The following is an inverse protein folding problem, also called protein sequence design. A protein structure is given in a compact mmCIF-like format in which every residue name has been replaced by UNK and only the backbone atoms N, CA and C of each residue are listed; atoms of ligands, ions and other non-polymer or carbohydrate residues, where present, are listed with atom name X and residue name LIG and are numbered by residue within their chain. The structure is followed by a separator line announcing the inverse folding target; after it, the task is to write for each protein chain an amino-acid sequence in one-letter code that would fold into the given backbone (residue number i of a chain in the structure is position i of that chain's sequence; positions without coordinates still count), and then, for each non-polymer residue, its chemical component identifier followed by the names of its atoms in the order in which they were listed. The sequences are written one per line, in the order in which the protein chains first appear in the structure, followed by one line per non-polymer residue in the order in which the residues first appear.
data_IF_239202000315
#
_entry.id   IF_239202000315
#
_cell.length_a   1.000
_cell.length_b   1.000
_cell.length_c   1.000
_cell.angle_alpha   90.00
_cell.angle_beta   90.00
_cell.angle_gamma   90.00
#
_symmetry.space_group_name_H-M   'P 1'
#
loop_
_entity.id
_entity.type
_entity.pdbx_description
1 polymer ?
#
# COMPACT_ATOMS: atom_id res chain seq x y z
N UNK A 1 -2.36 16.44 11.57
CA UNK A 1 -1.50 16.36 10.64
C UNK A 1 -0.32 17.43 10.44
N UNK A 2 1.03 16.65 10.77
CA UNK A 2 1.55 17.83 10.54
C UNK A 2 2.43 17.45 8.98
N UNK A 3 2.43 18.31 8.18
CA UNK A 3 2.53 18.40 6.72
C UNK A 3 4.10 19.16 6.44
N UNK A 4 5.10 17.83 5.89
CA UNK A 4 6.30 18.27 5.48
C UNK A 4 6.80 18.96 4.52
N UNK A 5 6.99 20.09 4.13
CA UNK A 5 7.59 20.56 2.72
C UNK A 5 8.55 19.80 1.78
N UNK A 6 8.51 19.29 0.83
CA UNK A 6 9.57 18.79 -0.43
C UNK A 6 9.61 19.95 -1.09
N UNK A 7 8.99 20.71 -1.40
CA UNK A 7 8.99 21.94 -2.58
C UNK A 7 8.50 23.36 -1.62
N UNK A 8 9.60 24.18 -1.92
CA UNK A 8 9.25 25.82 -2.00
C UNK A 8 8.83 26.55 -2.98
N UNK A 9 7.84 26.87 -3.17
CA UNK A 9 6.96 27.76 -4.19
C UNK A 9 8.32 28.95 -4.46
N UNK A 10 9.00 29.70 -3.42
CA UNK A 10 9.98 31.13 -3.76
C UNK A 10 11.20 29.89 -3.79
N UNK A 11 11.97 30.84 -5.38
CA UNK A 11 12.90 30.07 -5.51
C UNK A 11 14.47 29.98 -4.42
N UNK A 12 14.10 31.53 -3.81
CA UNK A 12 15.21 31.54 -2.89
C UNK A 12 15.19 30.55 -1.36
N UNK A 13 13.97 29.75 -0.94
CA UNK A 13 13.55 28.78 -0.20
C UNK A 13 14.21 27.50 -0.90
N UNK A 14 14.39 26.46 0.22
CA UNK A 14 15.17 25.60 0.26
C UNK A 14 14.39 23.95 0.98
N UNK A 15 13.38 23.28 0.76
CA UNK A 15 13.30 22.11 1.94
C UNK A 15 14.19 20.98 2.49
N UNK A 16 14.58 21.88 3.58
CA UNK A 16 15.29 21.13 4.59
C UNK A 16 14.46 20.75 5.65
N UNK A 17 14.77 19.74 6.24
CA UNK A 17 13.72 18.72 7.09
C UNK A 17 12.41 19.03 7.31
N UNK A 18 11.97 18.96 5.95
CA UNK A 18 10.28 19.47 5.45
C UNK A 18 10.15 20.85 6.31
N UNK A 19 10.64 21.72 6.24
CA UNK A 19 10.38 23.08 6.06
C UNK A 19 11.35 24.32 4.76
N UNK A 20 10.69 25.21 4.73
CA UNK A 20 11.45 26.24 3.77
C UNK A 20 11.99 26.95 4.55
N UNK A 21 13.40 26.59 4.17
CA UNK A 21 14.30 27.59 4.79
C UNK A 21 15.01 28.60 3.84
N UNK A 22 15.60 29.62 3.98
CA UNK A 22 16.40 30.39 3.42
C UNK A 22 17.85 30.49 3.20
N UNK A 23 18.16 29.14 4.00
CA UNK A 23 19.44 28.02 4.59
C UNK A 23 19.28 26.93 4.08
N UNK A 24 20.27 26.56 2.52
CA UNK A 24 20.46 25.27 2.10
C UNK A 24 21.26 24.17 3.28
N UNK A 25 22.44 25.11 3.94
CA UNK A 25 23.57 24.56 4.55
C UNK A 25 24.64 24.25 3.38
N UNK A 26 25.17 23.00 3.61
CA UNK A 26 26.00 22.17 2.69
C UNK A 26 25.17 21.25 1.35
N UNK A 27 23.76 21.29 1.73
CA UNK A 27 23.18 20.61 0.69
C UNK A 27 22.46 21.44 -0.30
N UNK A 28 22.61 20.78 -1.52
CA UNK A 28 22.77 20.99 -2.87
C UNK A 28 20.98 21.46 -3.29
N UNK A 29 20.82 22.05 -3.16
CA UNK A 29 19.24 23.08 -3.45
C UNK A 29 18.80 23.98 -4.29
N UNK A 30 18.04 24.02 -5.72
CA UNK A 30 17.89 24.69 -6.62
C UNK A 30 16.14 24.86 -6.83
N UNK A 31 16.28 26.35 -7.43
CA UNK A 31 14.48 26.23 -7.54
C UNK A 31 13.55 25.89 -6.57
N UNK A 32 13.77 25.69 -5.25
CA UNK A 32 12.80 25.40 -4.68
C UNK A 32 12.76 23.89 -4.03
N UNK A 33 13.96 23.07 -4.63
CA UNK A 33 14.24 21.76 -4.41
C UNK A 33 15.51 21.33 -4.40
N UNK A 34 15.77 20.07 -3.57
CA UNK A 34 16.97 20.20 -3.55
C UNK A 34 17.26 18.82 -4.26
N UNK A 35 18.37 18.78 -4.87
CA UNK A 35 19.10 17.66 -6.27
C UNK A 35 19.90 16.32 -5.79
N UNK A 36 20.57 16.90 -4.50
CA UNK A 36 21.54 16.15 -3.59
C UNK A 36 21.48 16.27 -2.32
N UNK A 37 21.97 15.65 -1.27
CA UNK A 37 22.03 16.19 0.21
C UNK A 37 23.24 15.92 0.57
N UNK A 38 24.04 16.57 1.74
CA UNK A 38 25.45 16.56 1.82
C UNK A 38 25.14 15.00 3.11
N UNK A 39 26.29 15.03 3.52
CA UNK A 39 26.64 13.71 4.55
C UNK A 39 25.70 14.38 6.02
N UNK A 40 25.27 12.90 6.21
CA UNK A 40 24.10 13.09 7.97
C UNK A 40 22.83 13.60 6.80
N UNK A 41 22.51 13.46 5.84
CA UNK A 41 20.95 14.05 5.16
C UNK A 41 21.01 13.33 4.30
N UNK A 42 19.71 12.48 3.91
CA UNK A 42 19.21 11.60 2.30
C UNK A 42 18.10 12.24 1.73
N UNK A 43 18.07 12.33 0.64
CA UNK A 43 17.28 13.08 -0.91
C UNK A 43 15.72 11.94 -0.16
N UNK A 44 14.69 12.86 -0.56
CA UNK A 44 12.99 12.51 -0.64
C UNK A 44 12.47 13.43 -0.69
N UNK A 45 11.65 13.20 -1.75
CA UNK A 45 10.65 13.87 -2.46
C UNK A 45 10.64 15.27 -2.70
N UNK A 46 12.07 15.65 -3.22
CA UNK A 46 12.98 16.83 -3.41
C UNK A 46 13.24 17.71 -2.51
N UNK A 47 13.29 17.12 -0.99
CA UNK A 47 13.99 18.27 0.51
C UNK A 47 15.24 16.88 0.64
N UNK A 48 15.87 17.98 1.91
CA UNK A 48 16.87 16.96 2.42
C UNK A 48 16.54 16.70 3.67
N UNK A 49 16.55 15.77 4.26
CA UNK A 49 15.71 15.04 5.86
C UNK A 49 17.33 14.75 6.26
N UNK A 50 17.80 15.12 8.04
CA UNK A 50 18.16 15.18 8.29
C UNK A 50 17.78 13.44 9.03
N UNK A 51 19.15 12.84 9.54
CA UNK A 51 19.06 11.58 10.23
C UNK A 51 19.02 11.61 11.39
N UNK A 52 19.68 12.59 12.10
CA UNK A 52 19.79 13.00 13.35
C UNK A 52 18.33 13.35 14.43
N UNK A 53 17.45 14.50 12.96
CA UNK A 53 16.39 15.20 13.69
C UNK A 53 15.22 14.53 12.89
N UNK A 54 13.78 14.86 13.58
CA UNK A 54 12.67 14.95 12.52
C UNK A 54 12.30 15.81 12.04
N UNK A 55 11.89 14.91 10.42
CA UNK A 55 11.36 14.31 10.39
C UNK A 55 12.31 12.95 9.94
N UNK A 56 13.49 13.59 9.35
CA UNK A 56 14.02 12.62 8.54
C UNK A 56 14.47 11.26 9.67
N UNK A 57 14.45 11.48 10.77
CA UNK A 57 15.04 10.35 11.70
C UNK A 57 14.41 9.42 11.63
N UNK A 58 12.87 9.21 11.82
CA UNK A 58 11.97 8.70 11.39
C UNK A 58 11.93 7.82 9.93
N UNK A 59 12.31 8.46 8.73
CA UNK A 59 12.36 7.45 7.46
C UNK A 59 13.74 6.66 7.59
N UNK A 60 14.71 7.58 8.21
CA UNK A 60 15.89 6.79 7.68
C UNK A 60 17.09 6.92 9.33
N UNK A 61 17.75 6.33 9.52
CA UNK A 61 18.66 6.27 10.98
C UNK A 61 20.42 6.40 10.35
N UNK A 62 20.83 6.28 9.16
CA UNK A 62 21.77 6.35 8.36
C UNK A 62 21.96 7.05 6.81
N UNK A 63 22.59 7.46 6.81
CA UNK A 63 23.13 8.50 5.68
C UNK A 63 24.34 8.32 5.01
N UNK A 64 24.61 7.77 4.00
CA UNK A 64 25.93 8.13 3.09
C UNK A 64 26.05 9.09 1.87
N UNK A 65 26.66 10.08 1.54
CA UNK A 65 26.48 10.97 0.44
C UNK A 65 25.18 11.42 -0.09
N UNK A 66 24.30 11.47 1.10
CA UNK A 66 22.97 11.75 0.70
C UNK A 66 21.88 11.08 0.47
N UNK A 67 22.50 9.59 0.55
CA UNK A 67 21.43 8.04 0.36
C UNK A 67 21.34 7.81 1.66
N UNK A 68 19.80 7.38 1.98
CA UNK A 68 19.93 6.90 2.49
C UNK A 68 20.27 5.18 2.80
N UNK A 69 21.24 5.33 3.77
CA UNK A 69 21.29 3.39 3.96
C UNK A 69 20.88 2.13 4.83
N UNK A 70 20.08 2.43 5.65
CA UNK A 70 19.56 2.10 6.83
C UNK A 70 18.10 2.96 7.08
N UNK A 71 17.20 2.31 6.69
CA UNK A 71 15.48 2.85 6.71
C UNK A 71 15.64 2.27 8.23
N UNK A 72 14.12 3.33 9.38
CA UNK A 72 14.51 3.60 10.22
C UNK A 72 13.33 2.64 11.07
N UNK A 73 12.46 2.16 10.33
CA UNK A 73 11.24 1.29 10.06
C UNK A 73 10.63 0.39 8.70
N UNK A 74 9.90 -0.12 8.94
CA UNK A 74 9.30 -1.26 8.18
C UNK A 74 7.98 -0.29 7.40
N UNK A 75 7.73 1.15 7.75
CA UNK A 75 6.56 1.73 6.85
C UNK A 75 7.82 2.63 5.77
N UNK A 76 9.07 2.37 5.50
CA UNK A 76 9.93 2.94 4.73
C UNK A 76 10.70 1.51 4.11
N UNK A 77 10.91 1.89 3.05
CA UNK A 77 12.21 0.80 2.16
C UNK A 77 13.20 1.90 1.57
N UNK A 78 14.70 1.08 1.54
CA UNK A 78 15.06 1.76 0.63
C UNK A 78 15.47 1.49 -0.78
N UNK A 79 15.26 2.53 -1.70
CA UNK A 79 15.38 2.26 -2.73
C UNK A 79 16.61 1.55 -3.42
N UNK A 80 16.21 0.82 -4.57
CA UNK A 80 17.58 -0.14 -4.79
C UNK A 80 18.29 0.66 -5.77
N UNK A 81 19.41 0.61 -6.00
CA UNK A 81 20.52 0.96 -6.60
C UNK A 81 20.67 2.80 -6.85
N UNK A 82 19.84 3.27 -5.85
CA UNK A 82 19.71 4.74 -5.92
C UNK A 82 21.27 5.37 -5.57
N UNK A 83 21.64 6.37 -6.17
CA UNK A 83 22.73 7.52 -6.46
C UNK A 83 22.23 9.00 -5.88
N UNK A 84 22.79 9.14 -5.25
CA UNK A 84 23.10 10.64 -4.48
C UNK A 84 22.13 11.89 -4.98
N UNK A 85 22.27 11.98 -6.17
CA UNK A 85 21.06 12.52 -7.49
C UNK A 85 19.28 11.74 -7.32
N UNK A 86 19.31 10.57 -6.93
CA UNK A 86 18.06 9.66 -6.56
C UNK A 86 17.16 9.62 -5.28
N UNK A 87 15.94 9.90 -5.20
CA UNK A 87 15.14 9.34 -4.09
C UNK A 87 15.90 7.74 -3.79
N UNK A 88 16.48 8.17 -2.57
CA UNK A 88 16.79 6.94 -2.07
C UNK A 88 16.20 6.17 -0.56
N UNK A 89 14.43 6.73 -0.45
CA UNK A 89 14.26 6.00 0.68
C UNK A 89 12.50 6.74 0.32
N UNK A 90 11.82 5.65 -0.08
CA UNK A 90 10.03 6.06 -0.48
C UNK A 90 9.30 5.54 0.76
N UNK A 91 8.11 5.85 1.30
CA UNK A 91 7.13 5.52 1.94
C UNK A 91 6.70 4.16 1.66
N UNK A 92 6.45 3.53 2.01
CA UNK A 92 5.27 1.92 1.47
C UNK A 92 4.00 2.31 0.95
N UNK A 93 3.43 3.16 1.69
CA UNK A 93 2.39 4.18 1.08
C UNK A 93 2.24 4.84 -0.21
N UNK A 94 3.55 4.84 -0.41
CA UNK A 94 3.84 6.08 -1.96
C UNK A 94 3.23 5.49 -3.24
N UNK A 95 2.04 5.59 -3.83
CA UNK A 95 2.03 5.06 -5.47
C UNK A 95 2.75 6.28 -6.17
N UNK A 96 3.37 6.88 -5.88
CA UNK A 96 3.71 7.98 -7.05
C UNK A 96 5.31 7.02 -7.38
N UNK A 97 5.64 6.73 -6.55
CA UNK A 97 7.15 5.79 -7.30
C UNK A 97 8.44 6.78 -7.16
N UNK A 98 9.48 6.23 -7.62
CA UNK A 98 10.74 6.85 -8.37
C UNK A 98 11.18 5.78 -9.31
N UNK A 99 12.25 5.96 -9.66
CA UNK A 99 12.99 5.82 -11.11
C UNK A 99 14.42 5.95 -10.12
N UNK A 100 15.26 4.75 -10.79
CA UNK A 100 16.80 4.84 -10.61
C UNK A 100 17.51 4.65 -12.00
N UNK A 101 18.96 4.59 -12.33
CA UNK A 101 19.33 4.07 -13.55
C UNK A 101 19.19 5.11 -14.57
N UNK A 102 19.90 4.73 -15.80
CA UNK A 102 19.28 5.99 -17.04
C UNK A 102 19.17 4.96 -18.52
N UNK A 103 18.64 5.50 -19.10
CA UNK A 103 18.36 5.11 -20.63
C UNK A 103 17.50 3.65 -20.80
N UNK A 104 18.67 2.18 -21.02
CA UNK A 104 18.02 1.12 -20.88
C UNK A 104 17.82 0.47 -19.68
N UNK A 105 18.95 0.83 -18.50
CA UNK A 105 18.62 0.26 -17.20
C UNK A 105 17.77 0.84 -16.45
N UNK A 106 16.64 1.73 -16.76
CA UNK A 106 15.61 2.78 -15.71
C UNK A 106 14.64 1.39 -14.94
N UNK A 107 15.28 1.51 -13.71
CA UNK A 107 14.70 0.67 -12.84
C UNK A 107 12.91 1.77 -12.37
N UNK A 108 12.14 1.46 -11.79
CA UNK A 108 11.05 1.72 -11.31
C UNK A 108 10.70 1.15 -10.26
N UNK A 109 10.62 2.19 -8.93
CA UNK A 109 10.11 1.64 -7.55
C UNK A 109 9.14 2.39 -7.29
N UNK A 110 7.59 1.46 -6.61
CA UNK A 110 6.50 2.16 -6.19
C UNK A 110 6.06 1.39 -4.89
N UNK A 111 5.20 2.03 -4.20
CA UNK A 111 4.63 2.05 -2.74
C UNK A 111 3.64 1.62 -3.03
N UNK A 112 2.50 0.55 -2.42
CA UNK A 112 1.32 0.70 -2.45
C UNK A 112 0.14 1.65 -1.92
N UNK A 113 -0.43 2.09 -2.33
CA UNK A 113 -1.17 2.94 -1.87
C UNK A 113 -2.02 2.05 -0.43
N UNK A 114 -2.06 3.52 0.58
CA UNK A 114 -2.53 2.90 2.09
C UNK A 114 -1.87 1.60 2.19
N UNK A 115 -0.78 1.59 2.31
CA UNK A 115 0.16 0.13 2.71
C UNK A 115 0.91 0.94 3.52
N UNK A 116 0.34 0.55 4.86
CA UNK A 116 1.66 1.22 6.24
C UNK A 116 2.66 0.57 6.46
N UNK A 117 3.27 -0.73 6.31
CA UNK A 117 4.20 -1.22 6.34
C UNK A 117 4.32 -2.49 5.51
N UNK A 118 5.94 -2.71 4.64
CA UNK A 118 6.26 -3.28 3.84
C UNK A 118 7.45 -3.93 3.34
N UNK A 119 7.88 -4.70 2.90
CA UNK A 119 8.74 -5.39 2.06
C UNK A 119 9.26 -5.09 0.67
N UNK A 120 10.69 -4.37 1.15
CA UNK A 120 11.65 -4.19 0.15
C UNK A 120 11.41 -4.60 -0.94
N UNK A 121 11.22 -3.61 -2.32
CA UNK A 121 11.19 -4.54 -3.44
C UNK A 121 12.58 -4.83 -3.52
N UNK A 122 12.85 -6.35 -4.48
CA UNK A 122 14.59 -6.90 -5.17
C UNK A 122 14.33 -5.90 -6.07
N UNK A 123 15.86 -5.68 -6.41
CA UNK A 123 16.16 -4.81 -7.57
C UNK A 123 15.16 -5.56 -8.83
N UNK A 124 14.85 -4.49 -9.82
CA UNK A 124 13.92 -5.03 -10.60
C UNK A 124 14.26 -4.81 -12.27
N UNK A 125 13.94 -5.65 -13.06
CA UNK A 125 14.25 -5.56 -14.58
C UNK A 125 12.93 -4.62 -14.61
N UNK A 126 13.22 -3.33 -14.79
CA UNK A 126 11.84 -2.59 -15.09
C UNK A 126 11.26 -2.13 -13.72
N UNK A 127 9.86 -2.80 -13.45
CA UNK A 127 9.45 -1.96 -12.05
C UNK A 127 9.00 -2.69 -11.27
N UNK A 128 9.03 -2.78 -9.73
CA UNK A 128 8.83 -3.58 -8.83
C UNK A 128 8.10 -2.48 -7.60
N UNK A 129 6.93 -3.40 -7.01
CA UNK A 129 5.99 -2.33 -5.94
C UNK A 129 6.80 -3.41 -4.97
N UNK A 130 7.04 -2.47 -3.53
CA UNK A 130 6.87 -2.74 -2.32
C UNK A 130 6.00 -3.86 -2.11
N UNK A 131 5.92 -5.25 -1.43
CA UNK A 131 5.19 -5.93 -1.17
C UNK A 131 4.60 -5.39 0.07
N UNK A 132 3.63 -5.12 0.85
CA UNK A 132 2.71 -4.49 1.52
C UNK A 132 2.27 -6.08 2.60
N UNK A 133 2.51 -5.86 3.84
CA UNK A 133 2.56 -6.34 5.22
C UNK A 133 1.60 -5.92 6.33
N UNK A 134 1.30 -4.73 6.25
CA UNK A 134 0.31 -4.38 6.70
C UNK A 134 0.15 -3.01 5.86
N UNK A 135 -2.07 -2.69 5.86
CA UNK A 135 -2.66 -1.59 5.77
C UNK A 135 -2.99 -0.74 6.66
N UNK A 136 -3.65 0.46 5.92
CA UNK A 136 -3.73 1.21 6.97
C UNK A 136 -4.92 1.24 7.79
N UNK A 137 -5.39 1.96 8.70
CA UNK A 137 -6.97 1.52 9.52
C UNK A 137 -8.26 1.54 8.26
N UNK A 138 -8.84 0.62 8.42
CA UNK A 138 -10.26 0.23 7.62
C UNK A 138 -9.57 -0.54 6.02
N UNK A 139 -8.70 -0.58 6.16
CA UNK A 139 -8.18 -1.41 4.80
C UNK A 139 -7.74 -2.92 5.15
N UNK A 140 -7.67 -3.85 4.17
CA UNK A 140 -7.34 -5.46 4.36
C UNK A 140 -6.17 -5.25 3.30
N UNK A 141 -5.21 -6.37 3.62
CA UNK A 141 -3.98 -6.84 2.37
C UNK A 141 -5.33 -8.02 1.20
N UNK A 142 -5.15 -7.76 0.14
CA UNK A 142 -5.29 -8.06 -0.98
C UNK A 142 -4.64 -9.52 -0.63
N UNK A 143 -4.96 -10.68 -1.14
CA UNK A 143 -4.10 -12.01 -1.56
C UNK A 143 -2.77 -12.29 -2.17
N UNK A 144 -3.03 -10.97 -3.02
CA UNK A 144 -1.11 -10.92 -3.21
C UNK A 144 -0.25 -10.43 -2.72
N UNK A 145 -0.71 -9.26 -1.67
CA UNK A 145 0.29 -8.36 -0.55
C UNK A 145 0.26 -7.31 -1.33
N UNK A 146 0.27 -6.67 -2.88
CA UNK A 146 -0.05 -5.46 -3.47
C UNK A 146 -0.76 -4.28 -3.24
N UNK A 147 -1.36 -4.45 -2.54
CA UNK A 147 -2.70 -4.19 -2.78
C UNK A 147 -3.62 -3.84 -1.21
N UNK A 148 -3.68 -3.15 -1.18
CA UNK A 148 -5.10 -2.36 0.33
C UNK A 148 -6.37 -2.52 -0.29
N UNK A 149 -7.07 -2.84 0.55
CA UNK A 149 -8.88 -2.30 -0.05
C UNK A 149 -9.73 -3.22 1.10
N UNK A 150 -11.12 -1.84 1.13
CA UNK A 150 -12.16 -2.13 1.54
C UNK A 150 -12.50 -3.22 2.10
N UNK A 151 -12.85 -4.20 2.75
CA UNK A 151 -13.82 -5.48 2.60
C UNK A 151 -14.73 -5.51 3.36
N UNK A 152 -15.94 -5.16 2.84
CA UNK A 152 -17.42 -5.05 4.01
C UNK A 152 -17.95 -5.85 3.06
N UNK A 153 -17.56 -7.07 2.89
CA UNK A 153 -18.80 -7.97 2.05
C UNK A 153 -18.53 -9.38 3.36
N UNK A 154 -20.18 -9.63 3.88
CA UNK A 154 -20.33 -9.81 4.56
C UNK A 154 -20.24 -11.93 4.37
N UNK A 155 -19.35 -12.76 5.36
CA UNK A 155 -19.00 -13.79 5.05
C UNK A 155 -17.52 -13.94 3.93
N UNK A 156 -17.10 -13.06 3.77
CA UNK A 156 -15.85 -13.05 2.84
C UNK A 156 -14.70 -12.67 3.89
N UNK A 157 -13.25 -13.78 3.43
CA UNK A 157 -12.65 -13.98 4.41
C UNK A 157 -10.99 -12.71 3.27
N UNK A 158 -11.28 -13.05 2.42
CA UNK A 158 -10.14 -12.09 1.44
C UNK A 158 -11.24 -11.30 0.03
N UNK A 159 -10.98 -9.71 -0.42
CA UNK A 159 -11.28 -9.35 -1.28
C UNK A 159 -10.27 -8.92 -1.97
N UNK A 160 -10.38 -9.18 -3.53
CA UNK A 160 -9.43 -9.16 -4.61
C UNK A 160 -9.13 -6.93 -4.71
N UNK A 161 -10.34 -6.72 -4.10
CA UNK A 161 -10.45 -5.25 -4.31
C UNK A 161 -11.68 -4.38 -3.63
N UNK A 162 -11.84 -3.31 -3.89
CA UNK A 162 -12.68 -2.85 -2.64
C UNK A 162 -14.29 -3.59 -2.97
N UNK A 163 -14.47 -4.02 -1.83
CA UNK A 163 -15.68 -4.98 -1.42
C UNK A 163 -16.21 -5.99 -2.65
N UNK A 164 -14.80 -6.23 -3.45
CA UNK A 164 -14.86 -7.65 -4.55
C UNK A 164 -14.54 -8.64 -3.60
N UNK A 165 -15.28 -9.66 -3.28
CA UNK A 165 -14.64 -10.82 -2.82
C UNK A 165 -13.89 -11.54 -3.59
N UNK A 166 -12.85 -12.29 -3.18
CA UNK A 166 -12.45 -13.35 -3.60
C UNK A 166 -12.04 -14.57 -3.23
N UNK A 167 -12.47 -14.95 -1.51
CA UNK A 167 -12.34 -16.11 -0.83
C UNK A 167 -13.19 -15.56 -0.15
N UNK A 168 -14.26 -16.32 -0.11
CA UNK A 168 -15.29 -16.70 1.14
C UNK A 168 -14.97 -17.27 2.47
N UNK A 169 -15.35 -16.62 3.59
CA UNK A 169 -15.43 -17.22 4.86
C UNK A 169 -15.65 -18.63 4.91
N UNK A 170 -15.85 -19.94 5.70
CA UNK A 170 -16.43 -20.70 6.25
C UNK A 170 -17.80 -20.48 6.26
N UNK A 171 -18.72 -22.04 5.79
CA UNK A 171 -19.71 -21.80 5.83
C UNK A 171 -20.63 -21.15 4.10
N UNK A 172 -19.67 -20.26 3.43
CA UNK A 172 -20.23 -19.40 2.76
C UNK A 172 -19.55 -20.01 1.15
N UNK A 173 -20.23 -19.59 0.26
CA UNK A 173 -19.71 -20.07 -1.26
C UNK A 173 -19.61 -18.74 -1.69
N UNK A 174 -18.91 -18.29 -2.56
CA UNK A 174 -18.61 -17.24 -3.73
C UNK A 174 -19.92 -16.95 -5.10
N UNK A 175 -20.12 -16.01 -5.07
CA UNK A 175 -21.47 -15.78 -6.05
C UNK A 175 -20.97 -14.37 -6.33
N UNK A 176 -20.21 -14.52 -8.05
CA UNK A 176 -19.51 -13.11 -8.33
C UNK A 176 -18.41 -12.64 -6.97
N UNK A 177 -19.19 -11.29 -7.31
CA UNK A 177 -17.78 -10.53 -5.87
C UNK A 177 -18.54 -10.82 -4.62
N UNK A 178 -19.59 -11.72 -4.13
CA UNK A 178 -20.36 -11.46 -2.80
C UNK A 178 -20.05 -13.18 -2.41
N UNK A 179 -20.45 -12.85 -0.88
CA UNK A 179 -20.86 -14.65 -0.50
C UNK A 179 -22.06 -15.04 0.15
N UNK A 180 -21.97 -16.24 -0.57
CA UNK A 180 -23.66 -16.71 0.03
C UNK A 180 -23.11 -17.56 1.26
N UNK A 181 -24.66 -18.12 2.20
CA UNK A 181 -24.23 -19.07 2.83
C UNK A 181 -25.11 -20.40 2.27
N UNK A 182 -24.06 -21.20 2.54
CA UNK A 182 -24.08 -22.77 1.53
C UNK A 182 -24.88 -23.48 2.89
N UNK A 183 -25.33 -22.75 4.07
CA UNK A 183 -26.68 -23.81 4.80
C UNK A 183 -27.59 -23.36 5.38
N UNK A 184 -28.86 -23.34 5.05
CA UNK A 184 -29.91 -22.64 5.66
C UNK A 184 -30.95 -22.53 4.55
N UNK A 185 -31.95 -23.67 4.02
CA UNK A 185 -33.14 -24.02 4.21
C UNK A 185 -33.23 -25.48 2.96
N UNK A 186 -33.12 -26.51 3.72
CA UNK A 186 -33.52 -28.00 2.88
C UNK A 186 -35.03 -27.32 3.73
N UNK A 187 -35.77 -26.89 2.86
CA UNK A 187 -37.34 -26.80 3.30
C UNK A 187 -37.53 -28.51 2.65
N UNK A 188 -37.71 -28.81 3.90
CA UNK A 188 -38.73 -30.53 4.01
C UNK A 188 -39.98 -29.68 3.71
N UNK A 189 -40.23 -29.43 2.57
CA UNK A 189 -42.19 -29.67 2.47
C UNK A 189 -42.89 -31.01 3.12
N UNK A 190 -42.06 -31.29 4.60
CA UNK A 190 -43.19 -32.27 5.17
C UNK A 190 -44.75 -31.79 4.76
N UNK A 191 -45.38 -32.47 4.18
CA UNK A 191 -46.88 -32.60 3.53
C UNK A 191 -47.47 -33.58 4.54
N UNK A 192 -47.46 -32.92 6.14
CA UNK A 192 -48.39 -33.84 7.02
C UNK A 192 -49.29 -33.46 6.43
N UNK A 193 -49.90 -35.25 5.84
CA UNK A 193 -51.02 -35.33 5.48
C UNK A 193 -52.80 -34.78 6.53
N UNK A 194 -53.88 -34.17 5.64
CA UNK A 194 -55.33 -34.40 6.02
C UNK A 194 -55.89 -35.69 5.34
N UNK A 195 -55.56 -36.44 6.58
CA UNK A 195 -56.73 -37.45 6.08
C UNK A 195 -58.03 -37.14 6.07
N UNK A 196 -59.33 -37.63 5.18
CA UNK A 196 -60.29 -37.10 5.29
C UNK A 196 -60.64 -38.66 4.57
N UNK A 197 -60.81 -39.99 5.46
CA UNK A 197 -61.59 -40.94 4.91
C UNK A 197 -63.28 -40.46 4.71
N UNK A 198 -63.55 -40.96 3.30
CA UNK A 198 -64.75 -41.82 2.78
C UNK A 198 -64.65 -42.32 1.15
N UNK A 199 -64.28 -43.01 1.09
CA UNK A 199 -64.93 -44.47 1.24
C UNK A 199 -66.04 -44.78 -0.38
N UNK A 200 -65.55 -45.78 -1.20
CA UNK A 200 -65.92 -46.75 -1.74
C UNK A 200 -67.20 -46.14 -3.06
N UNK A 201 -66.64 -46.24 -4.59
CA UNK A 201 -66.59 -47.75 -5.74
C UNK A 201 -67.52 -47.63 -6.45
N UNK A 202 -67.27 -47.51 -7.61
CA UNK A 202 -67.27 -48.87 -8.26
C UNK A 202 -68.14 -48.12 -9.70
N UNK A 203 -67.22 -48.39 -10.95
CA UNK A 203 -67.33 -49.68 -11.97
C UNK A 203 -67.02 -48.94 -13.29
N UNK A 204 -65.66 -49.55 -14.02
CA UNK A 204 -65.71 -49.80 -15.51
C UNK A 204 -66.88 -48.91 -16.51
N UNK A 205 -65.90 -48.46 -17.68
CA UNK A 205 -65.59 -49.05 -18.60
C UNK A 205 -64.04 -48.80 -18.78
#
# INVERSE_FOLDING_TARGET
MKHYCSHCGESTKFPIDGICNSAKGSNTCDQGVCTSCTTGYFLYMGGCYSTANAPGNLMCTAAAGGICTAVANSRYFAVPGAKVTDQSVLACGNPLGTTTGSNSDIKAYVGVEDCRTCEAPTAATGMAAAKCTACDEGKVLTGSGYGCVTCGVAGCSACRADNMCEACGDGHRLEGDTCVRTGGNLSTGVIAGISATKSLSALCC
#
